data_IF_951287162264
#
_entry.id   IF_951287162264
#
_cell.length_a   1.000
_cell.length_b   1.000
_cell.length_c   1.000
_cell.angle_alpha   90.00
_cell.angle_beta   90.00
_cell.angle_gamma   90.00
#
_symmetry.space_group_name_H-M   'P 1'
#
loop_
_entity.id
_entity.type
_entity.pdbx_description
1 polymer ?
#
# COMPACT_ATOMS: atom_id res chain seq x y z
N UNK A 1 -6.06 10.45 -15.23
CA UNK A 1 -6.44 9.21 -14.52
C UNK A 1 -7.59 9.39 -13.48
N UNK A 2 -8.64 8.81 -13.43
CA UNK A 2 -9.63 8.45 -11.96
C UNK A 2 -9.08 8.07 -10.98
N UNK A 3 -9.15 8.55 -9.42
CA UNK A 3 -8.25 8.29 -8.38
C UNK A 3 -9.24 7.78 -7.16
N UNK A 4 -9.27 6.72 -6.85
CA UNK A 4 -9.61 6.75 -5.46
C UNK A 4 -8.76 7.02 -4.46
N UNK A 5 -8.31 7.67 -3.97
CA UNK A 5 -7.25 8.15 -2.70
C UNK A 5 -7.49 7.70 -1.71
N UNK A 6 -7.08 6.69 -0.47
CA UNK A 6 -7.17 6.12 0.45
C UNK A 6 -6.32 6.16 1.52
N UNK A 7 -6.48 7.08 2.94
CA UNK A 7 -5.58 7.49 3.87
C UNK A 7 -6.54 7.41 4.96
N UNK A 8 -6.32 6.28 5.76
CA UNK A 8 -6.80 6.54 7.49
C UNK A 8 -6.58 7.66 8.59
N UNK A 9 -5.56 8.29 7.67
CA UNK A 9 -5.16 9.59 8.50
C UNK A 9 -4.59 9.30 9.95
N UNK A 10 -3.52 8.66 9.77
CA UNK A 10 -2.92 8.08 11.11
C UNK A 10 -1.55 8.84 11.17
N UNK A 11 -1.02 8.86 12.75
CA UNK A 11 0.12 9.08 12.75
C UNK A 11 1.06 8.26 12.05
N UNK A 12 2.68 8.92 12.02
CA UNK A 12 3.63 7.70 11.83
C UNK A 12 3.75 6.34 12.29
N UNK A 13 3.33 6.68 13.90
CA UNK A 13 3.10 5.14 14.39
C UNK A 13 1.77 4.48 14.53
N UNK A 14 0.78 4.69 13.71
CA UNK A 14 -0.70 4.71 13.37
C UNK A 14 -1.45 4.89 14.49
N UNK A 15 -1.75 6.31 14.64
CA UNK A 15 -2.14 6.56 16.07
C UNK A 15 -2.91 8.13 15.34
N UNK A 16 -4.36 8.37 15.37
CA UNK A 16 -5.25 9.23 14.80
C UNK A 16 -5.94 8.37 14.03
N UNK A 17 -6.99 9.30 13.62
CA UNK A 17 -8.03 9.40 12.44
C UNK A 17 -7.88 10.83 11.73
N UNK A 18 -8.59 10.50 10.78
CA UNK A 18 -9.00 11.42 9.98
C UNK A 18 -8.61 11.51 8.74
N UNK A 19 -9.46 11.64 7.20
CA UNK A 19 -9.69 11.77 6.35
C UNK A 19 -8.94 13.02 5.38
N UNK A 20 -8.23 13.84 6.03
CA UNK A 20 -7.54 15.17 6.04
C UNK A 20 -6.33 14.62 4.80
N UNK A 21 -5.27 13.97 4.71
CA UNK A 21 -4.16 13.57 4.01
C UNK A 21 -5.02 13.21 2.66
N UNK A 22 -5.72 12.18 2.90
CA UNK A 22 -6.63 11.93 1.39
C UNK A 22 -7.45 13.32 0.75
N UNK A 23 -7.73 14.19 1.50
CA UNK A 23 -8.76 14.98 0.78
C UNK A 23 -7.64 16.20 0.23
N UNK A 24 -6.65 16.54 1.37
CA UNK A 24 -5.53 17.19 0.12
C UNK A 24 -4.86 16.51 -1.26
N UNK A 25 -4.91 15.47 -1.61
CA UNK A 25 -4.06 14.57 -2.14
C UNK A 25 -5.44 14.45 -3.56
N UNK A 26 -6.23 14.60 -3.31
CA UNK A 26 -7.63 14.94 -3.94
C UNK A 26 -8.04 16.02 -4.46
N UNK A 27 -7.55 17.19 -3.31
CA UNK A 27 -7.43 18.55 -4.03
C UNK A 27 -5.99 18.64 -5.25
N UNK A 28 -5.04 17.93 -5.00
CA UNK A 28 -3.59 18.51 -5.92
C UNK A 28 -4.42 17.22 -6.94
N UNK A 29 -5.01 16.51 -7.15
CA UNK A 29 -5.53 15.35 -8.25
C UNK A 29 -6.16 16.33 -9.15
N UNK A 30 -7.51 17.16 -8.64
CA UNK A 30 -8.49 17.63 -9.34
C UNK A 30 -7.96 19.44 -9.51
N UNK A 31 -6.53 20.43 -9.11
CA UNK A 31 -6.09 21.10 -9.40
C UNK A 31 -4.93 20.74 -10.66
N UNK A 32 -4.72 19.35 -10.96
CA UNK A 32 -4.08 19.10 -11.91
C UNK A 32 -4.66 18.77 -13.42
N UNK A 33 -6.14 18.77 -13.13
CA UNK A 33 -7.07 18.12 -14.28
C UNK A 33 -7.56 17.11 -13.96
N UNK A 34 -7.26 16.12 -13.04
CA UNK A 34 -7.52 15.14 -12.84
C UNK A 34 -9.03 14.53 -11.89
N UNK A 35 -9.47 13.39 -11.97
CA UNK A 35 -10.84 13.56 -10.94
C UNK A 35 -10.15 12.17 -9.78
N UNK A 36 -10.43 12.59 -9.21
CA UNK A 36 -10.68 12.04 -7.31
C UNK A 36 -11.27 11.95 -6.52
N UNK A 37 -11.69 10.90 -5.66
CA UNK A 37 -12.75 10.81 -4.65
C UNK A 37 -11.59 10.21 -3.18
N UNK A 38 -12.01 10.77 -2.59
CA UNK A 38 -11.58 10.39 -0.85
C UNK A 38 -11.70 9.18 -0.39
N UNK A 39 -11.12 8.51 0.52
CA UNK A 39 -11.63 7.28 0.91
C UNK A 39 -10.80 7.19 2.74
N UNK A 40 -11.61 6.71 3.54
CA UNK A 40 -11.01 6.21 4.93
C UNK A 40 -11.01 5.09 5.34
N UNK A 41 -11.13 3.85 4.69
CA UNK A 41 -10.97 2.69 5.11
C UNK A 41 -9.86 2.46 5.57
N UNK A 42 -9.96 1.69 6.74
CA UNK A 42 -8.77 0.37 6.95
C UNK A 42 -8.51 -0.74 6.14
N UNK A 43 -7.46 -0.76 5.37
CA UNK A 43 -7.06 -1.40 4.51
C UNK A 43 -7.36 -3.02 5.07
N UNK A 44 -6.98 -2.96 5.99
CA UNK A 44 -6.62 -4.02 6.83
C UNK A 44 -7.80 -4.80 7.68
N UNK A 45 -8.95 -4.04 7.56
CA UNK A 45 -10.40 -4.30 7.73
C UNK A 45 -11.33 -4.79 6.46
N UNK A 46 -11.78 -6.33 6.92
CA UNK A 46 -12.21 -6.92 5.35
C UNK A 46 -13.07 -6.42 5.01
N UNK A 47 -13.73 -5.80 5.46
CA UNK A 47 -15.24 -5.09 5.19
C UNK A 47 -14.88 -3.94 4.60
N UNK A 48 -14.19 -3.46 5.31
CA UNK A 48 -13.90 -1.79 5.03
C UNK A 48 -12.94 -2.01 2.96
N UNK A 49 -11.86 -2.80 3.31
CA UNK A 49 -11.35 -3.02 2.33
C UNK A 49 -12.20 -3.48 0.92
N UNK A 50 -13.80 -4.26 1.27
CA UNK A 50 -14.29 -4.18 0.17
C UNK A 50 -14.86 -3.43 -0.59
N UNK A 51 -15.40 -2.48 0.26
CA UNK A 51 -15.81 -1.14 0.34
C UNK A 51 -14.96 -0.31 -0.31
N UNK A 52 -13.70 0.07 -0.09
CA UNK A 52 -13.20 0.80 -0.68
C UNK A 52 -12.85 0.32 -2.56
N UNK A 53 -12.73 -0.95 -2.40
CA UNK A 53 -12.99 -1.23 -3.73
C UNK A 53 -14.12 -1.24 -4.78
N UNK A 54 -14.99 -1.30 -4.21
CA UNK A 54 -16.72 -1.17 -4.50
C UNK A 54 -16.57 0.51 -5.15
N UNK A 55 -15.94 1.21 -4.31
CA UNK A 55 -15.72 3.08 -4.22
C UNK A 55 -15.50 3.24 -5.53
N UNK A 56 -14.41 2.82 -5.99
CA UNK A 56 -14.00 3.08 -7.39
C UNK A 56 -14.77 2.28 -8.98
N UNK A 57 -15.18 1.19 -8.24
CA UNK A 57 -16.07 0.36 -9.45
C UNK A 57 -17.52 1.00 -9.37
N UNK A 58 -18.43 1.46 -7.90
CA UNK A 58 -19.71 2.46 -8.15
C UNK A 58 -19.17 3.69 -8.91
N UNK A 59 -18.09 4.36 -8.69
CA UNK A 59 -17.85 5.55 -9.22
C UNK A 59 -17.41 5.92 -10.46
N UNK A 60 -16.67 4.82 -11.35
CA UNK A 60 -16.23 4.75 -12.67
C UNK A 60 -16.53 3.84 -13.46
N UNK A 61 -17.58 2.66 -12.54
CA UNK A 61 -17.56 1.44 -13.42
C UNK A 61 -16.37 0.63 -13.67
N UNK A 62 -15.62 0.77 -12.94
CA UNK A 62 -14.33 -0.05 -13.87
C UNK A 62 -13.50 0.28 -12.26
N UNK A 63 -12.51 -0.57 -12.08
CA UNK A 63 -11.01 -1.02 -11.46
C UNK A 63 -9.82 -1.66 -12.25
N UNK A 64 -8.97 -0.41 -12.92
CA UNK A 64 -8.03 -0.88 -13.88
C UNK A 64 -6.97 -1.07 -13.16
N UNK A 65 -6.39 -0.58 -11.72
CA UNK A 65 -4.87 -0.56 -11.53
C UNK A 65 -5.50 -0.64 -9.81
N UNK A 66 -4.88 -1.17 -8.89
CA UNK A 66 -4.62 -1.23 -7.51
C UNK A 66 -3.27 -0.59 -7.02
N UNK A 67 -2.92 -0.19 -5.93
CA UNK A 67 -1.56 0.26 -5.14
C UNK A 67 -1.56 0.00 -3.84
N UNK A 68 -1.19 -0.72 -3.45
CA UNK A 68 -1.09 -1.41 -1.79
C UNK A 68 0.66 -0.43 -1.48
N UNK A 69 -0.04 0.28 -0.50
CA UNK A 69 1.26 1.52 0.12
C UNK A 69 0.52 1.42 1.65
N UNK A 70 -0.22 1.38 2.04
CA UNK A 70 -0.47 2.30 3.89
C UNK A 70 0.48 1.27 4.43
N UNK A 71 0.76 1.88 5.52
CA UNK A 71 1.76 1.40 6.29
C UNK A 71 2.29 2.53 7.39
N UNK A 72 2.91 2.07 8.42
CA UNK A 72 3.43 2.71 9.25
C UNK A 72 4.39 2.04 10.20
N UNK A 73 4.90 2.58 10.91
CA UNK A 73 6.62 2.06 11.82
C UNK A 73 5.68 1.76 13.56
N UNK A 74 6.47 1.20 13.96
CA UNK A 74 6.44 0.67 15.60
C UNK A 74 7.69 -0.52 15.95
N UNK A 75 8.99 0.64 15.44
CA UNK A 75 10.56 0.18 15.29
C UNK A 75 10.59 -0.18 17.13
N UNK A 76 11.07 -1.60 17.31
CA UNK A 76 11.75 -2.09 18.63
C UNK A 76 12.49 -3.35 18.09
N UNK A 77 13.99 -3.13 19.03
CA UNK A 77 14.27 -4.32 18.95
C UNK A 77 13.78 -5.99 19.89
N UNK A 78 13.80 -7.03 18.57
CA UNK A 78 12.99 -8.07 18.94
C UNK A 78 12.83 -8.42 19.94
N UNK A 79 13.64 -8.59 20.82
CA UNK A 79 13.48 -9.21 22.12
C UNK A 79 12.86 -8.49 23.34
N UNK A 80 12.71 -7.18 22.88
CA UNK A 80 11.54 -6.19 23.76
C UNK A 80 10.32 -5.71 23.19
N UNK A 81 10.53 -6.07 22.03
CA UNK A 81 8.87 -5.58 20.85
C UNK A 81 7.76 -6.45 21.66
N UNK A 82 6.91 -5.49 21.80
CA UNK A 82 5.29 -6.18 22.42
C UNK A 82 4.49 -6.72 21.20
N UNK A 83 3.58 -7.66 21.97
CA UNK A 83 2.84 -8.20 20.85
C UNK A 83 1.91 -7.44 20.21
N UNK A 84 1.07 -6.13 20.73
CA UNK A 84 0.73 -5.05 20.71
C UNK A 84 1.10 -4.29 19.43
N UNK A 85 2.66 -4.12 19.42
CA UNK A 85 3.39 -3.54 18.11
C UNK A 85 3.88 -4.50 16.99
N UNK A 86 4.40 -5.80 17.07
CA UNK A 86 4.01 -6.76 16.37
C UNK A 86 2.83 -7.05 15.48
N UNK A 87 1.28 -6.76 16.11
CA UNK A 87 0.63 -7.17 15.34
C UNK A 87 -0.25 -5.88 14.73
N UNK A 88 0.08 -4.98 14.88
CA UNK A 88 -0.73 -3.54 14.54
C UNK A 88 0.45 -3.49 13.11
N UNK A 89 1.59 -3.89 12.99
CA UNK A 89 2.39 -3.61 12.11
C UNK A 89 2.28 -4.79 11.20
N UNK A 90 1.99 -6.05 11.54
CA UNK A 90 1.89 -7.20 10.58
C UNK A 90 0.39 -6.66 9.68
N UNK A 91 -0.75 -6.46 10.66
CA UNK A 91 -2.01 -5.99 10.46
C UNK A 91 -2.09 -5.64 9.01
N UNK A 92 -1.40 -4.14 9.21
CA UNK A 92 -1.77 -2.83 8.46
C UNK A 92 -0.65 -3.16 7.15
N UNK A 93 0.45 -3.79 7.35
CA UNK A 93 1.06 -4.50 6.33
C UNK A 93 0.65 -5.30 5.03
N UNK A 94 0.82 -6.58 5.77
CA UNK A 94 0.63 -7.92 5.51
C UNK A 94 -0.91 -8.32 4.92
N UNK A 95 -1.70 -8.14 5.88
CA UNK A 95 -3.60 -8.01 5.74
C UNK A 95 -3.73 -7.47 4.76
N UNK A 96 -3.13 -5.81 5.40
CA UNK A 96 -3.73 -4.78 4.41
C UNK A 96 -3.78 -4.46 2.96
N UNK A 97 -2.10 -5.02 2.35
CA UNK A 97 -2.22 -5.28 1.10
C UNK A 97 -2.98 -7.12 0.65
N UNK A 98 -3.12 -7.75 1.58
CA UNK A 98 -3.52 -8.77 1.06
C UNK A 98 -5.40 -8.38 1.03
N UNK A 99 -5.68 -8.19 1.61
CA UNK A 99 -7.54 -8.13 1.78
C UNK A 99 -7.58 -6.88 0.20
N UNK A 100 -7.48 -5.92 0.59
CA UNK A 100 -7.75 -4.89 -0.76
C UNK A 100 -7.74 -5.95 -2.17
N UNK A 101 -6.02 -6.29 -2.42
CA UNK A 101 -5.71 -6.99 -3.68
C UNK A 101 -6.54 -8.29 -3.55
N UNK A 102 -7.70 -8.73 -2.69
CA UNK A 102 -8.17 -9.82 -3.02
C UNK A 102 -9.31 -9.74 -3.33
N UNK A 103 -10.14 -8.47 -2.92
CA UNK A 103 -11.45 -7.59 -3.14
C UNK A 103 -11.57 -7.72 -4.90
N UNK A 104 -10.59 -7.06 -5.00
CA UNK A 104 -9.72 -5.98 -6.61
C UNK A 104 -9.50 -7.58 -7.74
N UNK A 105 -8.98 -8.86 -7.06
CA UNK A 105 -9.29 -9.44 -8.41
C UNK A 105 -10.08 -11.04 -8.55
N UNK A 106 -11.13 -10.62 -7.25
CA UNK A 106 -11.99 -10.90 -7.05
C UNK A 106 -13.28 -10.59 -8.45
N UNK A 107 -13.33 -9.42 -8.93
CA UNK A 107 -13.98 -8.37 -9.18
C UNK A 107 -13.43 -8.69 -10.83
N UNK A 108 -12.07 -8.94 -11.16
CA UNK A 108 -11.75 -9.18 -11.94
C UNK A 108 -11.60 -10.38 -12.76
N UNK A 109 -11.61 -11.20 -12.02
CA UNK A 109 -11.90 -12.87 -12.15
C UNK A 109 -13.16 -13.06 -12.54
N UNK A 110 -14.31 -12.89 -11.67
CA UNK A 110 -15.89 -12.87 -12.40
C UNK A 110 -16.11 -11.84 -13.85
N UNK A 111 -15.64 -10.78 -13.83
CA UNK A 111 -15.35 -10.25 -15.16
C UNK A 111 -14.89 -10.85 -16.49
N UNK A 112 -13.80 -12.19 -16.27
CA UNK A 112 -13.25 -12.91 -17.00
C UNK A 112 -14.32 -13.97 -17.14
N UNK A 113 -14.71 -14.40 -15.99
CA UNK A 113 -15.63 -15.19 -16.35
C UNK A 113 -17.01 -15.10 -17.15
N UNK A 114 -17.38 -13.95 -17.44
CA UNK A 114 -18.64 -13.22 -18.66
C UNK A 114 -17.54 -12.96 -19.91
N UNK A 115 -16.48 -13.76 -20.11
CA UNK A 115 -15.80 -13.07 -21.18
C UNK A 115 -15.62 -11.50 -21.74
N UNK A 116 -15.39 -11.04 -20.57
CA UNK A 116 -14.34 -9.68 -20.59
C UNK A 116 -12.81 -9.50 -20.74
N UNK A 117 -12.67 -9.13 -21.60
CA UNK A 117 -11.10 -8.50 -21.43
C UNK A 117 -10.59 -8.18 -20.48
N UNK A 118 -9.68 -8.35 -19.65
CA UNK A 118 -9.33 -7.51 -17.98
C UNK A 118 -8.15 -7.36 -18.68
N UNK A 119 -6.99 -6.19 -17.89
CA UNK A 119 -6.04 -5.82 -18.28
C UNK A 119 -5.64 -5.29 -16.69
N UNK A 120 -5.46 -5.55 -15.68
CA UNK A 120 -5.23 -4.83 -14.57
C UNK A 120 -4.15 -5.25 -14.00
N UNK A 121 -3.64 -4.29 -13.30
CA UNK A 121 -2.27 -3.97 -12.44
C UNK A 121 -2.48 -4.17 -10.87
N UNK A 122 -1.76 -4.91 -10.37
CA UNK A 122 -1.42 -4.87 -8.99
C UNK A 122 0.24 -4.20 -8.83
N UNK A 123 0.40 -3.03 -7.74
CA UNK A 123 1.38 -2.66 -6.94
C UNK A 123 1.70 -2.78 -5.49
N UNK A 124 2.19 -3.64 -5.52
CA UNK A 124 2.28 -3.76 -3.61
C UNK A 124 3.93 -3.13 -3.48
N UNK A 125 4.03 -2.36 -2.29
CA UNK A 125 5.17 -2.04 -1.76
C UNK A 125 5.58 -2.71 -0.36
N UNK A 126 7.14 -3.22 -0.96
CA UNK A 126 7.77 -4.28 0.29
C UNK A 126 8.73 -3.20 0.58
N UNK A 127 9.84 -3.62 0.70
CA UNK A 127 11.26 -2.60 1.47
C UNK A 127 12.29 -3.47 1.14
N UNK A 128 13.55 -2.77 1.43
CA UNK A 128 14.59 -3.16 1.68
C UNK A 128 14.69 -4.12 2.98
N UNK A 129 14.30 -3.25 3.92
CA UNK A 129 13.91 -4.33 5.25
C UNK A 129 13.51 -5.61 5.18
N UNK A 130 12.43 -5.84 4.03
CA UNK A 130 12.28 -7.17 4.08
C UNK A 130 12.50 -8.16 3.43
N UNK A 131 13.79 -7.56 2.26
CA UNK A 131 14.55 -8.36 1.89
C UNK A 131 15.86 -9.13 2.54
N UNK A 132 16.07 -7.61 2.99
CA UNK A 132 17.87 -8.09 4.04
C UNK A 132 17.94 -8.12 5.38
N UNK A 133 17.07 -7.97 5.88
CA UNK A 133 16.87 -7.51 7.52
C UNK A 133 16.97 -6.03 7.77
N UNK A 134 16.57 -5.31 9.23
CA UNK A 134 16.67 -4.22 9.09
C UNK A 134 16.47 -4.00 11.16
N UNK A 135 17.84 -3.77 11.71
CA UNK A 135 17.87 -3.73 13.23
C UNK A 135 16.66 -3.33 13.87
N UNK A 136 16.13 -3.60 15.05
CA UNK A 136 14.69 -2.45 15.40
C UNK A 136 13.78 -3.00 14.68
N UNK A 137 13.40 -3.67 13.60
CA UNK A 137 12.28 -3.50 12.51
C UNK A 137 11.80 -4.58 12.43
N UNK A 138 11.57 -5.89 13.19
CA UNK A 138 11.45 -7.21 13.10
C UNK A 138 9.93 -7.34 12.54
N UNK A 139 8.96 -6.59 13.11
CA UNK A 139 7.42 -6.53 12.52
C UNK A 139 7.40 -6.25 11.36
N UNK A 140 8.23 -5.30 11.17
CA UNK A 140 8.29 -4.79 9.48
C UNK A 140 8.77 -5.38 8.34
N UNK A 141 9.95 -6.01 9.04
CA UNK A 141 11.00 -6.78 8.16
C UNK A 141 9.75 -7.55 7.79
N UNK A 142 9.53 -8.54 8.42
CA UNK A 142 8.64 -9.79 7.86
C UNK A 142 7.40 -10.05 7.28
N UNK A 143 6.72 -8.21 8.20
CA UNK A 143 5.82 -8.01 6.85
C UNK A 143 6.22 -7.78 5.35
N UNK A 144 6.72 -6.86 5.25
CA UNK A 144 7.94 -6.54 4.17
C UNK A 144 8.09 -7.86 3.24
N UNK A 145 8.74 -8.67 3.63
CA UNK A 145 9.12 -9.87 3.23
C UNK A 145 7.70 -10.64 2.81
N UNK A 146 6.66 -11.45 3.79
CA UNK A 146 5.23 -11.79 3.60
C UNK A 146 4.93 -10.85 2.16
N UNK A 147 4.94 -9.55 1.99
CA UNK A 147 4.37 -8.49 0.95
C UNK A 147 5.28 -9.52 -0.49
N UNK A 148 6.80 -9.52 -0.55
CA UNK A 148 7.38 -9.54 -1.67
C UNK A 148 7.41 -11.35 -1.91
N UNK A 149 6.99 -12.08 -1.50
CA UNK A 149 6.36 -13.37 -1.51
C UNK A 149 5.18 -13.33 -2.30
N UNK A 150 4.36 -12.60 -1.08
CA UNK A 150 2.96 -12.83 -1.82
C UNK A 150 2.66 -12.13 -3.19
N UNK A 151 3.30 -10.72 -3.81
CA UNK A 151 3.67 -10.53 -5.25
C UNK A 151 3.93 -11.87 -5.96
N UNK A 152 4.91 -12.50 -5.73
CA UNK A 152 5.04 -13.96 -6.36
C UNK A 152 4.02 -14.68 -6.86
N UNK A 153 3.29 -14.82 -5.30
CA UNK A 153 2.00 -16.17 -5.64
C UNK A 153 1.02 -15.10 -6.23
N UNK A 154 0.94 -14.44 -6.20
CA UNK A 154 0.17 -13.64 -6.58
C UNK A 154 0.04 -13.04 -8.19
N UNK A 155 1.18 -13.29 -8.77
CA UNK A 155 1.73 -13.06 -10.10
C UNK A 155 0.98 -14.19 -10.89
N UNK A 156 1.59 -15.52 -10.35
CA UNK A 156 1.74 -16.55 -10.64
C UNK A 156 -0.17 -16.95 -10.89
N UNK A 157 -1.23 -16.97 -9.41
CA UNK A 157 -2.11 -17.10 -9.61
C UNK A 157 -3.21 -16.65 -10.15
N UNK A 158 -2.89 -15.53 -10.60
CA UNK A 158 -3.68 -13.95 -11.28
C UNK A 158 -3.97 -13.87 -12.35
N UNK A 159 -2.28 -13.81 -13.21
CA UNK A 159 -2.19 -14.20 -14.72
C UNK A 159 -3.31 -14.15 -15.36
N UNK A 160 -3.63 -15.42 -14.96
CA UNK A 160 -4.89 -16.14 -15.88
C UNK A 160 -6.10 -14.76 -16.13
N UNK A 161 -6.25 -14.37 -15.25
CA UNK A 161 -7.52 -13.07 -15.16
C UNK A 161 -7.03 -12.16 -15.65
N UNK A 162 -5.79 -11.90 -16.48
CA UNK A 162 -5.38 -10.72 -16.75
C UNK A 162 -4.95 -9.52 -15.93
N UNK A 163 -4.76 -10.18 -14.69
CA UNK A 163 -3.99 -9.28 -13.66
C UNK A 163 -2.55 -9.52 -13.80
N UNK A 164 -1.72 -8.37 -13.62
CA UNK A 164 -0.04 -8.53 -13.49
C UNK A 164 0.20 -7.67 -12.19
N UNK A 165 1.17 -8.53 -11.10
CA UNK A 165 1.22 -8.06 -9.86
C UNK A 165 2.36 -7.69 -10.19
N UNK A 166 3.19 -6.17 -9.37
CA UNK A 166 4.58 -6.24 -9.37
C UNK A 166 4.69 -5.84 -8.05
N UNK A 167 6.06 -5.98 -7.07
CA UNK A 167 6.33 -5.31 -6.26
C UNK A 167 7.61 -4.51 -6.26
N UNK A 168 7.40 -3.25 -5.53
CA UNK A 168 8.27 -2.59 -5.51
C UNK A 168 8.51 -2.23 -3.76
N UNK A 169 10.06 -1.89 -3.92
CA UNK A 169 10.70 -2.58 -3.11
C UNK A 169 11.71 -0.25 -2.87
N UNK A 170 11.25 0.44 -2.29
CA UNK A 170 11.19 1.80 -2.34
C UNK A 170 12.75 1.90 -1.88
N UNK A 171 13.60 3.04 -2.28
CA UNK A 171 14.57 3.61 -1.42
C UNK A 171 14.30 5.11 -1.81
N UNK A 172 14.26 5.73 -1.11
CA UNK A 172 13.57 6.92 -0.88
C UNK A 172 13.54 7.90 0.09
N UNK A 173 14.08 9.08 0.37
CA UNK A 173 14.42 9.77 1.72
C UNK A 173 12.47 10.32 1.94
N UNK A 174 11.86 10.14 2.63
CA UNK A 174 10.28 10.14 2.93
C UNK A 174 10.27 10.38 4.70
N UNK A 175 9.13 10.99 4.85
CA UNK A 175 8.98 11.32 6.38
C UNK A 175 8.96 9.80 7.17
N UNK A 176 9.01 8.75 6.48
CA UNK A 176 9.26 6.95 7.28
C UNK A 176 10.92 6.87 7.28
N UNK A 177 11.95 7.78 6.74
CA UNK A 177 13.57 7.45 5.99
C UNK A 177 14.15 8.33 7.08
N UNK A 178 13.41 9.80 7.31
CA UNK A 178 13.94 10.72 7.88
C UNK A 178 14.88 10.40 9.33
N UNK A 179 15.91 10.65 9.87
CA UNK A 179 16.66 10.19 10.73
C UNK A 179 16.60 8.98 10.95
N UNK A 180 16.82 8.12 10.25
CA UNK A 180 17.04 6.59 10.24
C UNK A 180 17.98 5.85 9.55
N UNK A 181 17.79 6.22 8.06
CA UNK A 181 18.79 6.02 6.65
C UNK A 181 19.60 7.24 6.30
N UNK A 182 19.42 8.36 6.70
CA UNK A 182 20.23 9.81 6.43
C UNK A 182 20.98 10.69 8.01
N UNK A 183 21.83 9.98 8.14
CA UNK A 183 22.45 10.67 9.87
C UNK A 183 23.28 11.80 9.15
N UNK A 184 23.09 12.27 7.96
CA UNK A 184 24.53 12.88 7.52
C UNK A 184 23.83 13.87 6.40
N UNK A 185 24.03 15.39 6.15
CA UNK A 185 23.63 16.38 5.01
C UNK A 185 23.50 15.08 3.45
N UNK A 186 22.81 15.74 3.44
CA UNK A 186 22.71 15.36 1.90
C UNK A 186 23.66 15.22 0.30
N UNK A 187 23.90 14.21 0.04
CA UNK A 187 25.57 14.22 -0.94
C UNK A 187 25.40 15.71 -1.59
N UNK A 188 26.32 15.97 -2.14
CA UNK A 188 26.49 17.19 -3.13
C UNK A 188 25.91 17.13 -4.45
N UNK A 189 25.08 17.30 -4.86
CA UNK A 189 24.05 17.71 -5.98
C UNK A 189 22.57 15.88 -5.99
N UNK A 190 22.52 16.32 -4.24
CA UNK A 190 21.44 15.56 -4.28
C UNK A 190 20.11 16.65 -4.26
N UNK A 191 19.20 16.50 -5.36
CA UNK A 191 18.11 17.34 -5.40
C UNK A 191 16.54 16.08 -4.76
N UNK A 192 16.08 16.90 -4.24
CA UNK A 192 14.95 16.82 -3.29
C UNK A 192 13.80 16.06 -4.06
N UNK A 193 13.83 16.49 -5.18
CA UNK A 193 12.17 16.24 -6.26
C UNK A 193 13.21 15.29 -7.51
N UNK A 194 14.83 14.69 -7.41
CA UNK A 194 15.23 14.01 -8.18
C UNK A 194 14.95 12.53 -8.01
N UNK A 195 14.08 11.26 -8.42
CA UNK A 195 14.05 10.61 -7.91
C UNK A 195 15.42 9.22 -7.80
#
# INVERSE_FOLDING_TARGET
ARVVVNDLGVSREGEGEGSVPAEEVVAEIRDLGGEAVADGADVADWDQAASMVARAIDTWGRLDTLVCNAGFLRDRMLATMSEDDWDAVVRVHLKGHFAPARHAVAHWRERTKVGEEVAARVVMTSSGAGLLGSIGQGNYAAAKAGIALLVVQASAEWGRYGVLVNGVAPDARTRMTEGVIYDGEAPEGWDEKDP
#
